data_IF_471864816612
#
_entry.id   IF_471864816612
#
_cell.length_a   1.000
_cell.length_b   1.000
_cell.length_c   1.000
_cell.angle_alpha   90.00
_cell.angle_beta   90.00
_cell.angle_gamma   90.00
#
_symmetry.space_group_name_H-M   'P 1'
#
loop_
_entity.id
_entity.type
_entity.pdbx_description
1 polymer ?
#
# COMPACT_ATOMS: atom_id res chain seq x y z
N UNK A 1 53.72 39.05 -8.73
CA UNK A 1 52.86 38.88 -7.86
C UNK A 1 52.48 37.38 -8.13
N UNK A 2 53.05 35.96 -7.92
CA UNK A 2 52.32 34.96 -8.75
C UNK A 2 51.57 34.11 -7.47
N UNK A 3 50.83 33.83 -7.68
CA UNK A 3 49.57 32.86 -7.21
C UNK A 3 50.07 31.84 -6.95
N UNK A 4 50.67 30.99 -6.26
CA UNK A 4 51.45 29.73 -6.06
C UNK A 4 49.56 29.04 -5.38
N UNK A 5 49.22 28.69 -6.62
CA UNK A 5 47.78 27.29 -6.76
C UNK A 5 48.42 26.28 -6.10
N UNK A 6 48.64 26.19 -4.40
CA UNK A 6 48.65 25.14 -4.11
C UNK A 6 47.83 23.69 -4.37
N UNK A 7 48.14 22.92 -5.45
CA UNK A 7 47.08 21.79 -6.44
C UNK A 7 46.94 20.95 -5.17
N UNK A 8 47.39 20.65 -4.05
CA UNK A 8 46.81 19.59 -3.16
C UNK A 8 45.83 20.69 -2.55
N UNK A 9 45.50 22.09 -2.42
CA UNK A 9 43.98 22.72 -1.95
C UNK A 9 43.09 22.68 -2.76
N UNK A 10 43.10 22.73 -4.10
CA UNK A 10 42.60 22.61 -5.37
C UNK A 10 41.60 21.00 -5.08
N UNK A 11 42.85 20.21 -4.83
CA UNK A 11 41.82 18.68 -5.13
C UNK A 11 41.16 18.37 -3.61
N UNK A 12 41.62 19.31 -2.19
CA UNK A 12 40.53 18.86 -1.27
C UNK A 12 39.54 19.84 -1.09
N UNK A 13 39.51 21.01 -2.41
CA UNK A 13 38.60 21.80 -2.32
C UNK A 13 37.43 20.82 -3.17
N UNK A 14 37.99 20.20 -4.04
CA UNK A 14 36.84 19.81 -5.16
C UNK A 14 36.55 18.26 -4.81
N UNK A 15 36.93 17.62 -3.97
CA UNK A 15 36.76 16.26 -3.22
C UNK A 15 35.68 16.80 -2.07
N UNK A 16 36.17 17.79 -1.43
CA UNK A 16 34.96 18.26 -0.55
C UNK A 16 33.49 18.73 -1.13
N UNK A 17 34.08 18.98 -2.64
CA UNK A 17 32.59 19.84 -3.14
C UNK A 17 31.75 18.64 -3.61
N UNK A 18 32.59 17.42 -4.18
CA UNK A 18 32.18 16.32 -4.58
C UNK A 18 30.81 15.28 -3.85
N UNK A 19 31.41 15.24 -2.83
CA UNK A 19 31.26 14.84 -1.39
C UNK A 19 29.75 15.39 -1.03
N UNK A 20 30.02 16.85 -0.83
CA UNK A 20 28.79 17.64 -0.45
C UNK A 20 27.71 17.65 -1.37
N UNK A 21 28.21 17.64 -2.92
CA UNK A 21 26.95 17.17 -3.96
C UNK A 21 26.46 15.61 -4.36
N UNK A 22 27.49 14.82 -3.93
CA UNK A 22 27.22 13.28 -3.93
C UNK A 22 26.28 12.80 -2.82
N UNK A 23 26.12 13.21 -1.89
CA UNK A 23 24.96 12.21 -1.05
C UNK A 23 23.74 12.64 -0.99
N UNK A 24 23.56 13.58 -2.30
CA UNK A 24 21.78 13.79 -2.73
C UNK A 24 21.29 12.60 -3.68
N UNK A 25 22.03 12.02 -4.37
CA UNK A 25 21.57 11.58 -6.00
C UNK A 25 21.25 10.29 -5.77
N UNK A 26 20.94 9.70 -4.77
CA UNK A 26 20.20 8.31 -4.92
C UNK A 26 19.09 7.81 -4.08
N UNK A 27 18.73 8.81 -3.21
CA UNK A 27 16.95 8.19 -2.53
C UNK A 27 16.30 9.45 -3.53
N UNK A 28 15.34 9.87 -3.72
CA UNK A 28 14.38 10.82 -4.03
C UNK A 28 14.38 12.09 -3.24
N UNK A 29 13.99 13.13 -3.43
CA UNK A 29 14.51 14.37 -2.67
C UNK A 29 12.83 13.98 -1.32
N UNK A 30 13.19 14.41 -0.42
CA UNK A 30 12.25 14.64 0.84
C UNK A 30 11.13 15.22 0.54
N UNK A 31 10.71 16.09 -0.49
CA UNK A 31 9.54 16.75 -1.07
C UNK A 31 9.04 15.56 -2.06
N UNK A 32 9.65 14.89 -2.90
CA UNK A 32 8.94 13.62 -3.15
C UNK A 32 8.61 12.94 -2.77
N UNK A 33 8.90 12.20 -1.61
CA UNK A 33 8.77 11.41 -0.32
C UNK A 33 7.69 12.07 -0.35
N UNK A 34 7.69 13.54 0.28
CA UNK A 34 5.98 13.56 1.37
C UNK A 34 5.16 14.05 0.14
N UNK A 35 4.96 14.08 -1.29
CA UNK A 35 4.18 14.26 -2.23
C UNK A 35 3.28 13.02 -2.46
N UNK A 36 4.49 11.72 -2.02
CA UNK A 36 4.08 10.13 -2.95
C UNK A 36 3.21 9.93 -1.12
N UNK A 37 4.04 10.27 -0.25
CA UNK A 37 3.09 9.69 0.99
C UNK A 37 1.56 10.29 1.10
N UNK A 38 1.74 11.97 1.15
CA UNK A 38 -0.14 12.55 0.65
C UNK A 38 -0.44 12.01 -0.32
N UNK A 39 0.06 11.63 -1.62
CA UNK A 39 -1.36 10.67 -2.40
C UNK A 39 -1.21 9.50 -1.75
N UNK A 40 -0.61 8.73 -1.12
CA UNK A 40 -0.89 7.76 -0.94
C UNK A 40 -1.86 7.24 0.02
N UNK A 41 -1.50 8.31 1.41
CA UNK A 41 -3.19 8.39 2.18
C UNK A 41 -4.39 8.34 1.81
N UNK A 42 -4.21 9.34 0.28
CA UNK A 42 -5.26 9.47 0.11
C UNK A 42 -6.20 8.29 -0.82
N UNK A 43 -4.93 7.44 -1.30
CA UNK A 43 -5.62 6.55 -2.03
C UNK A 43 -6.16 5.49 -0.93
N UNK A 44 -5.61 5.37 0.36
CA UNK A 44 -5.52 4.57 1.16
C UNK A 44 -7.37 5.10 1.64
N UNK A 45 -7.58 6.25 1.59
CA UNK A 45 -8.62 6.71 2.33
C UNK A 45 -10.11 6.68 1.74
N UNK A 46 -9.55 6.92 0.28
CA UNK A 46 -10.66 6.26 -1.11
C UNK A 46 -10.82 4.85 -0.86
N UNK A 47 -9.85 4.05 -1.00
CA UNK A 47 -10.03 2.56 -0.84
C UNK A 47 -11.01 2.18 0.16
N UNK A 48 -10.61 3.13 1.42
CA UNK A 48 -11.42 2.38 2.82
C UNK A 48 -12.81 2.72 2.48
N UNK A 49 -13.18 4.52 2.25
CA UNK A 49 -14.55 4.41 1.93
C UNK A 49 -15.51 3.43 0.71
N UNK A 50 -14.55 3.00 -0.46
CA UNK A 50 -14.97 1.82 -1.63
C UNK A 50 -15.28 0.52 -0.61
N UNK A 51 -14.36 0.39 0.43
CA UNK A 51 -14.88 -1.15 1.46
C UNK A 51 -15.63 -0.98 1.88
N UNK A 52 -15.72 0.52 2.69
CA UNK A 52 -17.06 0.37 3.67
C UNK A 52 -18.27 0.37 2.55
N UNK A 53 -18.62 0.85 1.57
CA UNK A 53 -19.26 0.72 0.73
C UNK A 53 -20.25 -0.69 -0.03
N UNK A 54 -18.49 -1.25 -0.09
CA UNK A 54 -18.91 -2.73 -0.88
C UNK A 54 -19.06 -3.30 0.48
N UNK A 55 -19.18 -3.79 2.05
CA UNK A 55 -19.60 -4.38 3.13
C UNK A 55 -20.98 -4.02 2.90
N UNK A 56 -21.60 -2.34 3.21
CA UNK A 56 -22.78 -2.41 2.94
C UNK A 56 -23.75 -2.84 1.91
N UNK A 57 -23.64 -2.99 0.75
CA UNK A 57 -24.03 -3.74 -0.50
C UNK A 57 -23.84 -4.94 -0.26
N UNK A 58 -22.83 -6.09 0.84
CA UNK A 58 -23.02 -7.36 0.75
C UNK A 58 -23.63 -7.20 2.12
N UNK A 59 -23.87 -6.80 2.72
CA UNK A 59 -24.92 -6.56 4.28
C UNK A 59 -26.63 -6.66 3.80
N UNK A 60 -27.06 -5.52 3.07
CA UNK A 60 -27.92 -5.30 1.79
C UNK A 60 -28.36 -6.49 1.31
N UNK A 61 -27.12 -7.52 0.55
CA UNK A 61 -27.60 -8.39 -0.62
C UNK A 61 -27.81 -10.08 1.14
N UNK A 62 -27.00 -9.53 2.10
CA UNK A 62 -27.42 -10.91 3.15
C UNK A 62 -28.58 -10.98 3.85
N UNK A 63 -29.29 -9.53 3.47
CA UNK A 63 -30.51 -9.38 4.40
C UNK A 63 -31.47 -10.05 3.26
N UNK A 64 -31.07 -10.44 2.21
CA UNK A 64 -32.10 -11.02 1.30
C UNK A 64 -31.61 -13.08 1.04
N UNK A 65 -30.20 -12.96 1.16
CA UNK A 65 -29.74 -14.30 1.14
C UNK A 65 -29.16 -14.65 2.84
N UNK A 66 -29.09 -15.57 3.53
CA UNK A 66 -29.12 -16.08 4.13
C UNK A 66 -27.61 -16.60 4.35
N UNK A 67 -27.66 -17.19 3.03
CA UNK A 67 -25.67 -18.02 2.74
C UNK A 67 -24.75 -16.50 2.94
N UNK A 68 -24.64 -15.39 1.93
CA UNK A 68 -24.40 -14.16 2.28
C UNK A 68 -23.90 -13.66 3.64
N UNK A 69 -24.43 -14.18 4.59
CA UNK A 69 -24.12 -13.55 6.05
C UNK A 69 -22.80 -13.85 6.51
N UNK A 70 -22.41 -14.69 6.72
CA UNK A 70 -20.99 -15.07 6.84
C UNK A 70 -20.14 -14.53 6.14
N UNK A 71 -20.43 -14.48 5.17
CA UNK A 71 -19.03 -12.90 4.36
C UNK A 71 -19.63 -11.86 4.65
N UNK A 72 -20.92 -11.19 4.72
CA UNK A 72 -21.11 -9.93 5.08
C UNK A 72 -20.26 -9.54 6.41
N UNK A 73 -20.49 -10.15 7.61
CA UNK A 73 -20.04 -10.26 8.73
C UNK A 73 -18.34 -9.95 8.30
N UNK A 74 -17.75 -11.06 7.79
CA UNK A 74 -16.24 -10.91 7.26
C UNK A 74 -15.72 -9.49 6.43
N UNK A 75 -16.58 -8.80 5.85
CA UNK A 75 -16.19 -7.80 5.04
C UNK A 75 -16.72 -6.29 6.31
N UNK A 76 -17.24 -6.55 6.99
CA UNK A 76 -17.60 -5.11 7.90
C UNK A 76 -16.09 -5.06 8.61
N UNK A 77 -15.83 -6.55 8.80
CA UNK A 77 -14.86 -6.29 9.79
C UNK A 77 -13.69 -6.01 8.86
N UNK A 78 -13.22 -6.32 7.55
CA UNK A 78 -11.90 -6.11 6.71
C UNK A 78 -12.66 -4.40 6.79
N UNK A 79 -13.25 -4.04 6.35
CA UNK A 79 -13.62 -2.49 6.19
C UNK A 79 -13.30 -1.59 7.50
N UNK A 80 -13.82 -2.03 8.13
CA UNK A 80 -13.35 -1.75 9.79
C UNK A 80 -12.21 -1.62 10.19
N UNK A 81 -11.71 -2.61 10.48
CA UNK A 81 -10.40 -2.56 10.20
C UNK A 81 -9.29 -1.74 9.26
N UNK A 82 -9.66 -1.46 7.92
CA UNK A 82 -9.05 -0.90 7.13
C UNK A 82 -9.09 0.90 7.42
N UNK A 83 -10.28 1.07 7.88
CA UNK A 83 -11.02 2.39 8.27
C UNK A 83 -9.65 3.23 8.81
N UNK A 84 -9.74 1.80 10.10
CA UNK A 84 -9.03 2.19 11.03
C UNK A 84 -7.45 2.15 11.04
N UNK A 85 -6.76 1.58 9.75
CA UNK A 85 -5.85 1.70 9.62
C UNK A 85 -5.35 3.52 9.00
N UNK A 86 -6.39 3.63 7.77
CA UNK A 86 -6.29 4.65 7.22
C UNK A 86 -6.08 6.12 7.94
N UNK A 87 -7.36 5.87 9.37
CA UNK A 87 -7.13 7.06 9.88
C UNK A 87 -6.02 7.16 10.61
N UNK A 88 -5.20 5.79 11.46
CA UNK A 88 -3.99 6.30 11.96
C UNK A 88 -3.03 6.36 11.23
N UNK A 89 -2.75 6.02 10.15
CA UNK A 89 -1.94 6.90 8.51
C UNK A 89 -2.09 8.31 8.47
N UNK A 90 -3.17 8.77 8.70
CA UNK A 90 -3.67 10.22 8.14
C UNK A 90 -2.55 11.08 9.30
N UNK A 91 -2.99 10.37 11.07
CA UNK A 91 -2.88 10.98 12.05
C UNK A 91 -0.62 11.21 11.85
N UNK A 92 -0.36 9.84 11.69
CA UNK A 92 1.01 9.55 11.25
C UNK A 92 2.09 10.56 10.45
N UNK A 93 1.00 10.73 9.78
CA UNK A 93 1.80 11.65 8.39
C UNK A 93 1.01 12.99 8.39
N UNK A 94 0.36 13.36 8.97
CA UNK A 94 0.47 15.03 10.00
C UNK A 94 1.35 15.15 10.54
N UNK A 95 1.72 13.75 11.44
CA UNK A 95 2.87 14.62 12.73
C UNK A 95 3.97 14.31 12.00
N UNK A 96 4.54 13.37 10.73
CA UNK A 96 5.44 13.34 10.36
C UNK A 96 6.09 14.60 9.50
N UNK A 97 4.92 15.50 8.75
CA UNK A 97 4.70 16.24 8.04
C UNK A 97 5.14 17.24 9.21
N UNK A 98 4.62 17.75 10.07
CA UNK A 98 5.26 18.65 11.23
C UNK A 98 5.61 19.04 11.51
N UNK A 99 6.86 17.89 11.65
CA UNK A 99 8.39 17.91 11.87
C UNK A 99 8.90 19.16 11.36
N UNK A 100 9.28 20.14 12.02
CA UNK A 100 10.48 21.20 11.72
C UNK A 100 12.12 20.40 11.49
N UNK A 101 12.10 20.87 9.59
CA UNK A 101 13.28 20.50 9.68
C UNK A 101 14.99 21.29 10.28
N UNK A 102 15.36 20.41 11.33
CA UNK A 102 15.86 21.31 12.24
C UNK A 102 17.45 20.42 11.65
N UNK A 103 18.46 21.37 11.97
CA UNK A 103 19.95 21.27 11.50
C UNK A 103 20.63 20.00 12.72
N UNK A 104 20.08 20.25 13.31
CA UNK A 104 20.75 19.03 14.70
C UNK A 104 20.00 17.50 14.03
N UNK A 105 19.02 17.48 13.82
CA UNK A 105 18.27 16.22 13.33
C UNK A 105 18.34 15.75 12.14
N UNK A 106 18.38 16.09 11.23
CA UNK A 106 19.39 15.99 9.91
C UNK A 106 21.31 15.70 10.51
N UNK A 107 22.03 16.17 11.25
CA UNK A 107 23.04 15.47 11.52
C UNK A 107 23.41 14.04 12.39
N UNK A 108 22.43 14.27 13.40
CA UNK A 108 22.17 12.62 14.11
C UNK A 108 22.15 11.35 13.33
N UNK A 109 21.72 11.15 12.15
CA UNK A 109 21.24 10.34 11.16
C UNK A 109 20.16 10.08 10.94
N UNK A 110 18.75 10.61 11.98
CA UNK A 110 17.62 10.53 11.93
C UNK A 110 17.11 11.92 11.21
N UNK A 111 17.34 11.93 10.22
CA UNK A 111 16.86 12.62 9.16
C UNK A 111 15.10 12.33 9.18
N UNK A 112 14.54 13.45 8.90
CA UNK A 112 13.22 13.42 8.35
C UNK A 112 13.11 11.82 7.39
N UNK A 113 14.07 12.13 6.10
CA UNK A 113 13.80 11.11 5.40
C UNK A 113 13.60 9.34 5.54
N UNK A 114 14.86 9.26 6.76
CA UNK A 114 14.60 7.74 7.41
C UNK A 114 13.10 7.47 8.09
N UNK A 115 12.46 8.51 8.87
CA UNK A 115 11.04 8.37 9.55
C UNK A 115 10.43 8.62 8.27
N UNK A 116 9.92 9.59 7.22
CA UNK A 116 9.13 9.38 6.08
C UNK A 116 9.33 7.86 5.22
N UNK A 117 10.24 7.20 5.07
CA UNK A 117 10.50 6.11 4.34
C UNK A 117 10.02 4.82 5.38
N UNK A 118 10.14 4.77 6.57
CA UNK A 118 9.64 3.71 7.45
C UNK A 118 8.22 4.08 7.39
N UNK A 119 7.77 5.31 7.90
CA UNK A 119 6.25 5.46 7.28
C UNK A 119 5.42 5.05 5.91
N UNK A 120 5.95 5.08 5.07
CA UNK A 120 5.86 4.73 3.53
C UNK A 120 6.11 3.24 3.19
N UNK A 121 6.69 2.81 3.53
CA UNK A 121 6.83 1.12 3.64
C UNK A 121 5.62 0.58 4.67
N UNK A 122 5.85 1.26 5.41
CA UNK A 122 4.67 0.34 6.99
C UNK A 122 3.15 0.88 6.04
N UNK A 123 2.94 1.84 5.80
CA UNK A 123 1.98 2.06 4.28
C UNK A 123 1.56 1.18 3.61
N UNK A 124 2.53 0.94 2.71
CA UNK A 124 2.35 0.14 2.00
C UNK A 124 1.42 -1.15 2.13
N UNK A 125 2.48 -1.77 3.01
CA UNK A 125 2.66 -3.24 3.46
C UNK A 125 1.11 -3.38 4.44
N UNK A 126 0.76 -2.28 4.96
CA UNK A 126 -0.80 -2.75 5.31
C UNK A 126 -1.76 -2.39 4.34
N UNK A 127 -1.75 -1.65 3.32
CA UNK A 127 -2.39 -1.50 2.29
C UNK A 127 -2.63 -2.65 1.36
N UNK A 128 -1.64 -3.06 1.14
CA UNK A 128 -1.24 -4.59 0.69
C UNK A 128 -2.22 -5.57 1.24
N UNK A 129 -2.01 -5.98 2.47
CA UNK A 129 -2.58 -7.09 3.68
C UNK A 129 -3.87 -6.91 3.62
N UNK A 130 -4.52 -5.30 3.87
CA UNK A 130 -5.64 -4.95 3.74
C UNK A 130 -6.52 -5.61 2.29
N UNK A 131 -5.72 -5.21 0.82
CA UNK A 131 -6.13 -5.96 -0.53
C UNK A 131 -6.42 -6.95 -0.08
N UNK A 132 -5.23 -7.98 -0.08
CA UNK A 132 -5.29 -9.43 -0.02
C UNK A 132 -6.24 -9.89 1.30
N UNK A 133 -6.47 -9.64 1.68
CA UNK A 133 -8.05 -10.07 2.80
C UNK A 133 -9.15 -9.65 1.50
N UNK A 134 -9.55 -8.61 1.08
CA UNK A 134 -10.54 -8.28 -0.02
C UNK A 134 -10.59 -9.19 -0.79
N UNK A 135 -9.06 -9.74 -1.52
CA UNK A 135 -9.25 -10.89 -2.58
C UNK A 135 -9.21 -11.96 -2.19
N UNK A 136 -8.84 -12.31 -1.04
CA UNK A 136 -9.51 -13.44 -0.52
C UNK A 136 -10.98 -13.95 -0.11
N UNK A 137 -11.77 -12.61 0.44
CA UNK A 137 -12.89 -12.81 0.24
C UNK A 137 -13.67 -13.03 -0.90
N UNK A 138 -13.43 -12.00 -1.44
CA UNK A 138 -13.92 -11.94 -3.17
C UNK A 138 -13.85 -13.41 -4.08
N UNK A 139 -12.74 -13.90 -3.96
CA UNK A 139 -12.65 -15.12 -4.29
C UNK A 139 -13.27 -16.40 -3.48
N UNK A 140 -13.40 -16.12 -2.40
CA UNK A 140 -14.39 -16.98 -1.49
C UNK A 140 -15.92 -16.97 -1.91
N UNK A 141 -16.31 -16.10 -2.15
CA UNK A 141 -17.67 -15.59 -2.87
C UNK A 141 -17.97 -15.92 -3.98
N UNK A 142 -16.74 -15.71 -4.53
CA UNK A 142 -16.86 -16.42 -5.93
C UNK A 142 -16.99 -17.70 -6.45
N UNK A 143 -16.15 -18.61 -5.79
CA UNK A 143 -16.76 -19.96 -5.21
C UNK A 143 -17.99 -20.09 -4.59
N UNK A 144 -18.76 -19.73 -3.82
CA UNK A 144 -19.69 -19.55 -3.49
C UNK A 144 -20.89 -19.66 -4.61
N UNK A 145 -20.55 -18.66 -5.54
CA UNK A 145 -21.51 -18.13 -6.19
C UNK A 145 -21.62 -18.72 -7.44
N UNK A 146 -20.30 -20.62 -7.35
CA UNK A 146 -20.24 -20.79 -8.71
C UNK A 146 -19.20 -20.31 -9.89
N UNK A 147 -18.58 -18.80 -9.80
CA UNK A 147 -18.19 -17.99 -10.81
C UNK A 147 -16.48 -18.51 -10.60
N UNK A 148 -15.82 -18.93 -9.31
CA UNK A 148 -14.55 -19.21 -9.51
C UNK A 148 -14.48 -20.78 -8.89
N UNK A 149 -13.53 -21.36 -9.71
CA UNK A 149 -13.11 -22.49 -9.34
C UNK A 149 -12.38 -22.97 -8.43
N UNK A 150 -12.08 -23.35 -7.34
CA UNK A 150 -10.60 -23.70 -5.69
C UNK A 150 -9.43 -24.13 -6.81
N UNK A 151 -8.88 -23.55 -7.35
CA UNK A 151 -7.28 -23.44 -8.15
C UNK A 151 -7.24 -25.12 -7.52
N UNK A 152 -6.98 -26.39 -7.97
CA UNK A 152 -5.95 -27.46 -7.06
C UNK A 152 -4.95 -26.91 -7.58
N UNK A 153 -4.45 -26.59 -6.23
CA UNK A 153 -2.26 -26.70 -5.81
C UNK A 153 -1.81 -27.88 -6.33
N UNK A 154 -1.52 -28.35 -7.73
CA UNK A 154 -0.38 -29.61 -7.83
C UNK A 154 0.32 -29.86 -6.84
N UNK A 155 0.84 -30.73 -6.13
CA UNK A 155 1.60 -31.15 -5.80
C UNK A 155 3.34 -30.40 -5.69
N UNK A 156 3.67 -29.74 -5.51
CA UNK A 156 4.71 -28.53 -5.76
C UNK A 156 5.57 -29.93 -5.77
N UNK A 157 5.92 -30.27 -7.25
CA UNK A 157 6.86 -31.57 -7.59
C UNK A 157 8.12 -31.05 -7.82
N UNK A 158 9.47 -31.57 -7.67
CA UNK A 158 10.80 -30.77 -7.49
C UNK A 158 11.26 -30.34 -8.39
N UNK A 159 10.77 -30.04 -9.57
CA UNK A 159 11.16 -29.38 -10.53
C UNK A 159 10.33 -28.94 -11.26
N UNK A 160 9.48 -28.14 -11.12
CA UNK A 160 8.18 -27.11 -11.48
C UNK A 160 9.11 -26.37 -11.93
N UNK A 161 9.25 -25.20 -12.53
CA UNK A 161 9.89 -23.97 -13.05
C UNK A 161 8.27 -23.48 -13.44
N UNK A 162 7.44 -22.85 -12.21
CA UNK A 162 6.59 -21.85 -12.49
C UNK A 162 7.15 -20.48 -12.08
N UNK A 163 7.07 -19.62 -12.98
CA UNK A 163 7.46 -18.29 -13.07
C UNK A 163 6.55 -17.52 -11.42
N UNK A 164 7.40 -17.32 -10.83
CA UNK A 164 6.59 -16.88 -9.26
C UNK A 164 5.52 -15.75 -9.59
N UNK A 165 5.03 -15.10 -10.71
CA UNK A 165 3.87 -14.42 -10.91
C UNK A 165 2.50 -15.08 -11.81
N UNK A 166 2.66 -16.32 -12.44
CA UNK A 166 2.10 -17.20 -12.76
C UNK A 166 0.45 -17.02 -12.30
N UNK A 167 0.04 -17.59 -11.10
CA UNK A 167 -0.86 -17.65 -10.38
C UNK A 167 -1.94 -16.45 -9.93
N UNK A 168 -1.33 -15.32 -9.62
CA UNK A 168 -1.57 -13.98 -9.49
C UNK A 168 -2.58 -13.07 -10.73
N UNK A 169 -2.49 -13.65 -12.10
CA UNK A 169 -2.89 -13.19 -12.99
C UNK A 169 -4.25 -13.87 -13.58
N UNK A 170 -4.14 -14.97 -12.95
CA UNK A 170 -5.66 -15.45 -13.52
C UNK A 170 -6.72 -15.72 -12.75
N UNK A 171 -6.94 -15.45 -11.87
CA UNK A 171 -8.13 -14.85 -10.59
C UNK A 171 -8.44 -13.96 -9.52
N UNK A 172 -7.96 -12.82 -10.54
CA UNK A 172 -8.37 -11.25 -9.98
C UNK A 172 -9.83 -11.32 -10.54
N UNK A 173 -11.23 -11.81 -9.46
CA UNK A 173 -12.32 -11.76 -9.49
C UNK A 173 -12.74 -10.23 -8.69
N UNK A 174 -13.14 -9.55 -9.33
CA UNK A 174 -13.38 -8.00 -8.77
C UNK A 174 -14.58 -8.32 -8.05
N UNK A 175 -14.40 -8.01 -6.49
CA UNK A 175 -15.78 -8.08 -5.75
C UNK A 175 -16.98 -7.15 -6.45
N UNK A 176 -16.79 -5.79 -7.12
CA UNK A 176 -17.46 -5.01 -7.35
C UNK A 176 -18.31 -5.67 -8.34
N UNK A 177 -17.95 -6.60 -9.42
CA UNK A 177 -18.77 -7.05 -10.34
C UNK A 177 -19.34 -8.36 -9.92
N UNK A 178 -18.91 -9.02 -8.73
CA UNK A 178 -19.65 -10.12 -7.93
C UNK A 178 -21.03 -9.43 -7.63
N UNK A 179 -20.52 -8.51 -6.60
CA UNK A 179 -21.99 -7.52 -6.17
C UNK A 179 -22.87 -7.26 -6.95
N UNK A 180 -22.67 -6.79 -8.07
CA UNK A 180 -23.17 -6.13 -9.53
C UNK A 180 -24.46 -7.47 -9.50
N UNK A 181 -24.02 -8.85 -9.90
CA UNK A 181 -24.53 -9.68 -10.02
C UNK A 181 -25.93 -10.24 -9.28
N UNK A 182 -24.94 -10.34 -7.79
CA UNK A 182 -25.94 -10.30 -6.65
C UNK A 182 -27.14 -9.41 -6.71
N UNK A 183 -26.77 -7.93 -7.12
CA UNK A 183 -27.68 -7.60 -7.09
C UNK A 183 -29.05 -7.61 -8.55
N UNK A 184 -28.52 -8.27 -9.67
CA UNK A 184 -29.11 -8.70 -10.72
C UNK A 184 -29.83 -9.57 -10.12
N UNK A 185 -30.10 -10.34 -9.40
CA UNK A 185 -30.71 -11.75 -9.43
C UNK A 185 -31.78 -11.54 -8.01
N UNK A 186 -31.75 -10.31 -6.99
CA UNK A 186 -32.08 -10.00 -5.91
C UNK A 186 -33.69 -9.01 -5.97
N UNK A 187 -33.53 -8.56 -7.41
CA UNK A 187 -34.75 -7.25 -7.99
C UNK A 187 -35.80 -8.42 -8.92
N UNK A 188 -37.13 -9.19 -8.21
CA UNK A 188 -38.21 -9.04 -8.53
C UNK A 188 -39.14 -7.93 -9.67
#
# INVERSE_FOLDING_TARGET
>A
MQLVTNRRWTIFLLAGLIVLTGCRTYGGSEDEIAESLSVTVQQIAAEASAMETEADRLAEAAATDPELSAYSDRMQVIASEYAAVAQRQEELISEVLAIEDNVLTNWVGRGRYGVLHRAFGALISERELAQSKRQALSRDLGILLGRAQREQVPEEGRFQIRPHHYNRSHNAIDLKDLLADIESVSVP
#
